data_IF_506454120039
#
_entry.id   IF_506454120039
#
_cell.length_a   1.000
_cell.length_b   1.000
_cell.length_c   1.000
_cell.angle_alpha   90.00
_cell.angle_beta   90.00
_cell.angle_gamma   90.00
#
_symmetry.space_group_name_H-M   'P 1'
#
loop_
_entity.id
_entity.type
_entity.pdbx_description
1 polymer ?
#
# COMPACT_ATOMS: atom_id res chain seq x y z
N UNK A 1 17.10 -14.24 8.69
CA UNK A 1 16.51 -14.50 9.82
C UNK A 1 16.84 -15.73 10.09
N UNK A 2 17.44 -16.53 11.40
CA UNK A 2 17.81 -17.73 11.92
C UNK A 2 16.95 -18.83 11.40
N UNK A 3 15.63 -18.47 11.83
CA UNK A 3 14.96 -19.76 11.65
C UNK A 3 14.17 -19.70 10.30
N UNK A 4 14.57 -18.87 9.45
CA UNK A 4 13.92 -19.11 8.00
C UNK A 4 12.41 -17.78 8.38
N UNK A 5 11.77 -17.53 7.07
CA UNK A 5 10.46 -16.68 6.99
C UNK A 5 9.37 -18.35 7.73
N UNK A 6 7.89 -17.68 8.66
CA UNK A 6 7.10 -18.61 8.95
C UNK A 6 6.60 -18.89 7.71
N UNK A 7 5.82 -20.08 7.57
CA UNK A 7 5.04 -20.30 6.14
C UNK A 7 3.84 -19.24 6.01
N UNK A 8 4.13 -19.56 4.46
CA UNK A 8 2.98 -18.47 3.95
C UNK A 8 3.20 -17.11 4.65
N UNK A 9 4.29 -16.75 4.09
CA UNK A 9 4.77 -14.89 4.45
C UNK A 9 5.83 -15.06 3.74
N UNK A 10 6.17 -14.17 2.99
CA UNK A 10 6.97 -13.32 2.29
C UNK A 10 7.50 -11.68 2.86
N UNK A 11 8.77 -11.11 2.52
CA UNK A 11 8.92 -9.95 2.62
C UNK A 11 8.92 -8.87 2.05
N UNK A 12 8.13 -8.07 1.66
CA UNK A 12 8.19 -6.58 1.02
C UNK A 12 8.85 -5.41 1.11
N UNK A 13 10.31 -5.85 0.27
CA UNK A 13 11.21 -4.38 0.41
C UNK A 13 11.06 -3.54 -0.46
N UNK A 14 10.71 -2.09 -0.36
CA UNK A 14 11.20 -1.12 -0.78
C UNK A 14 11.89 -0.20 -0.20
N UNK A 15 12.68 0.66 -1.04
CA UNK A 15 14.09 1.13 -1.04
C UNK A 15 13.25 2.81 -1.55
N UNK A 16 13.30 3.94 -0.88
CA UNK A 16 13.25 5.16 -1.24
C UNK A 16 14.04 6.29 -2.09
N UNK A 17 13.65 6.65 -3.11
CA UNK A 17 14.79 7.34 -4.19
C UNK A 17 15.36 8.65 -3.67
N UNK A 18 16.33 8.21 -2.43
CA UNK A 18 17.21 9.41 -2.25
C UNK A 18 18.78 9.06 -2.27
N UNK A 19 19.14 9.95 -2.40
CA UNK A 19 21.03 9.73 -2.69
C UNK A 19 21.58 8.67 -1.71
N UNK A 20 20.54 8.95 -0.27
CA UNK A 20 21.29 8.04 1.17
C UNK A 20 20.53 7.45 2.02
N UNK A 21 20.32 6.50 1.92
CA UNK A 21 18.94 6.00 2.58
C UNK A 21 19.48 5.67 4.28
N UNK A 22 18.83 6.29 4.74
CA UNK A 22 18.92 6.42 6.32
C UNK A 22 19.33 5.09 7.34
N UNK A 23 18.49 4.30 6.42
CA UNK A 23 18.70 2.60 6.87
C UNK A 23 17.17 1.72 6.42
N UNK A 24 16.80 0.86 7.47
CA UNK A 24 15.68 0.12 6.70
C UNK A 24 15.01 -0.08 8.28
N UNK A 25 13.25 0.10 8.17
CA UNK A 25 12.39 -0.12 9.24
C UNK A 25 11.67 -1.45 8.95
N UNK A 26 11.31 -2.17 9.82
CA UNK A 26 10.17 -2.92 9.71
C UNK A 26 8.81 -2.41 9.82
N UNK A 27 7.98 -2.79 8.93
CA UNK A 27 6.60 -1.71 8.52
C UNK A 27 5.23 -1.95 8.56
N UNK A 28 4.18 -1.94 8.88
CA UNK A 28 3.41 -2.53 8.50
C UNK A 28 3.08 -1.86 6.81
N UNK A 29 2.27 -2.49 6.45
CA UNK A 29 1.22 -1.88 5.09
C UNK A 29 0.55 -0.58 5.31
N UNK A 30 0.64 0.15 4.61
CA UNK A 30 -0.07 1.52 4.62
C UNK A 30 -1.56 1.18 4.41
N UNK A 31 -2.54 1.79 5.34
CA UNK A 31 -3.27 1.36 4.92
C UNK A 31 -4.01 2.70 4.41
N UNK A 32 -4.37 2.76 3.10
CA UNK A 32 -5.20 4.57 2.27
C UNK A 32 -5.53 3.98 0.94
N UNK A 33 -5.69 4.86 0.36
CA UNK A 33 -6.40 4.46 -1.11
C UNK A 33 -5.88 5.75 -2.17
N UNK A 34 -5.33 5.05 -3.45
CA UNK A 34 -5.12 6.13 -4.21
C UNK A 34 -6.12 6.69 -4.49
N UNK A 35 -6.11 8.44 -4.81
CA UNK A 35 -7.14 9.23 -5.20
C UNK A 35 -6.72 9.74 -6.50
N UNK A 36 -7.74 9.93 -7.43
CA UNK A 36 -7.46 10.19 -8.72
C UNK A 36 -8.54 11.38 -9.16
N UNK A 37 -7.35 12.24 -9.48
CA UNK A 37 -8.01 13.97 -10.17
C UNK A 37 -7.82 13.88 -11.65
N UNK A 38 -8.74 14.72 -12.44
CA UNK A 38 -8.04 15.55 -13.65
C UNK A 38 -7.95 16.50 -13.63
N UNK A 39 -6.44 17.36 -13.83
CA UNK A 39 -6.38 18.36 -14.09
C UNK A 39 -6.12 18.86 -15.43
N UNK A 40 -7.19 20.05 -15.31
CA UNK A 40 -6.89 20.99 -16.77
C UNK A 40 -5.52 21.48 -17.00
N UNK A 41 -5.09 21.60 -18.17
CA UNK A 41 -3.97 22.30 -18.64
C UNK A 41 -4.22 22.79 -20.08
N UNK A 42 -3.24 23.76 -20.61
CA UNK A 42 -3.86 23.82 -21.83
C UNK A 42 -2.42 23.32 -22.67
N UNK A 43 -2.94 23.00 -23.62
CA UNK A 43 -1.49 22.54 -24.86
C UNK A 43 -0.74 24.26 -25.49
N UNK A 44 -0.22 23.64 -26.14
CA UNK A 44 0.94 24.99 -26.99
C UNK A 44 -0.26 26.06 -27.95
N UNK A 45 -1.10 25.36 -28.38
CA UNK A 45 -2.27 26.23 -29.31
C UNK A 45 -3.56 26.65 -28.06
N UNK A 46 -3.23 26.55 -27.24
CA UNK A 46 -4.14 26.84 -25.90
C UNK A 46 -5.32 25.93 -26.03
N UNK A 47 -5.41 24.46 -26.47
CA UNK A 47 -6.42 23.78 -26.40
C UNK A 47 -6.82 23.38 -24.75
N UNK A 48 -7.51 22.99 -24.32
CA UNK A 48 -8.00 22.38 -22.90
C UNK A 48 -7.44 21.20 -23.35
N UNK A 49 -6.48 20.45 -22.52
CA UNK A 49 -6.32 19.16 -21.97
C UNK A 49 -6.50 18.67 -20.96
N UNK A 50 -7.02 17.37 -20.44
CA UNK A 50 -7.55 16.86 -18.86
C UNK A 50 -6.71 16.02 -19.10
N UNK A 51 -5.73 15.45 -18.51
CA UNK A 51 -4.92 14.47 -17.29
C UNK A 51 -5.24 13.77 -15.97
N UNK A 52 -4.84 12.54 -16.01
CA UNK A 52 -5.26 11.99 -15.03
C UNK A 52 -4.27 12.04 -13.92
N UNK A 53 -4.10 12.57 -12.52
CA UNK A 53 -3.16 12.82 -11.59
C UNK A 53 -3.63 12.28 -10.14
N UNK A 54 -2.55 11.42 -9.55
CA UNK A 54 -3.43 10.84 -8.55
C UNK A 54 -2.21 10.89 -7.67
N UNK A 55 -2.78 11.01 -6.51
CA UNK A 55 -2.34 10.71 -4.62
C UNK A 55 -2.66 9.37 -4.21
N UNK A 56 -1.58 9.34 -3.11
CA UNK A 56 -2.26 8.08 -2.33
C UNK A 56 -2.60 8.90 -1.32
N UNK A 57 -3.25 8.40 -0.11
CA UNK A 57 -3.78 9.49 0.82
C UNK A 57 -3.82 7.87 1.97
N UNK A 58 -3.62 8.04 2.91
CA UNK A 58 -3.82 7.36 3.95
C UNK A 58 -5.15 7.17 4.91
N UNK A 59 -5.47 5.76 5.01
CA UNK A 59 -7.01 6.08 6.14
C UNK A 59 -6.32 6.33 8.08
N UNK A 60 -6.86 6.94 8.62
CA UNK A 60 -6.97 7.80 9.80
C UNK A 60 -7.31 6.15 10.93
N UNK A 61 -6.95 6.00 11.87
CA UNK A 61 -5.35 6.42 12.12
C UNK A 61 -4.92 6.31 11.66
N UNK A 62 -3.45 6.96 11.61
CA UNK A 62 -2.10 6.59 10.59
C UNK A 62 -1.36 6.03 11.87
N UNK A 63 -0.91 4.89 11.44
CA UNK A 63 -0.08 3.99 12.45
C UNK A 63 1.86 4.81 11.92
N UNK A 64 2.29 4.76 13.50
CA UNK A 64 3.75 5.39 13.35
C UNK A 64 4.81 4.23 12.35
N UNK A 65 4.57 3.04 12.37
CA UNK A 65 5.00 2.23 11.85
C UNK A 65 4.74 1.87 10.16
N UNK A 66 4.47 3.01 10.08
CA UNK A 66 3.13 2.52 8.44
C UNK A 66 4.13 2.99 7.37
N UNK A 67 4.09 1.68 5.71
CA UNK A 67 5.69 1.89 5.31
C UNK A 67 5.43 3.32 4.50
N UNK A 68 4.37 3.76 4.11
CA UNK A 68 4.61 5.09 3.60
C UNK A 68 5.62 6.31 4.35
N UNK A 69 5.34 6.51 5.60
CA UNK A 69 6.17 7.14 6.70
C UNK A 69 7.54 7.12 6.45
N UNK A 70 8.13 5.74 6.42
CA UNK A 70 9.48 5.29 6.45
C UNK A 70 9.79 6.01 5.32
N UNK A 71 9.29 5.45 3.94
CA UNK A 71 9.78 5.69 2.82
C UNK A 71 9.99 7.25 2.33
N UNK A 72 9.23 8.07 3.07
CA UNK A 72 8.90 9.63 2.77
C UNK A 72 10.12 10.29 4.06
N UNK A 73 10.52 9.49 4.76
CA UNK A 73 11.65 9.81 6.03
C UNK A 73 13.19 9.48 5.32
N UNK A 74 13.00 8.94 4.25
CA UNK A 74 14.13 8.58 3.57
C UNK A 74 14.96 6.71 4.32
N UNK A 75 14.08 6.10 4.64
CA UNK A 75 14.11 4.84 5.79
C UNK A 75 13.98 3.57 3.90
N UNK A 76 14.48 2.83 4.08
CA UNK A 76 13.78 1.33 3.29
C UNK A 76 12.38 0.61 4.41
N UNK A 77 11.83 0.76 3.62
CA UNK A 77 11.01 -0.36 4.48
C UNK A 77 10.59 -1.40 4.13
N UNK A 78 10.63 -2.57 5.14
CA UNK A 78 10.32 -4.11 5.56
C UNK A 78 9.17 -4.18 5.83
N UNK A 79 8.31 -5.07 5.08
CA UNK A 79 6.56 -5.24 5.59
C UNK A 79 6.63 -7.16 5.32
N UNK A 80 6.96 -7.56 6.76
CA UNK A 80 6.12 -8.79 6.43
C UNK A 80 4.77 -9.49 6.07
N UNK A 81 4.62 -9.99 5.03
CA UNK A 81 2.94 -10.40 4.51
C UNK A 81 2.84 -11.67 4.36
N UNK A 82 1.39 -12.00 4.10
CA UNK A 82 0.53 -13.25 4.01
C UNK A 82 0.08 -13.58 2.77
N UNK A 83 0.82 -14.62 2.43
CA UNK A 83 0.40 -15.08 0.75
C UNK A 83 -1.51 -15.30 0.72
N UNK A 84 -1.81 -15.67 1.94
CA UNK A 84 -3.32 -15.66 1.69
C UNK A 84 -3.92 -14.23 2.02
N UNK A 85 -4.52 -13.69 1.48
CA UNK A 85 -5.16 -12.73 1.37
C UNK A 85 -6.70 -12.68 1.86
N UNK A 86 -7.84 -13.84 1.85
CA UNK A 86 -8.65 -14.15 2.15
C UNK A 86 -9.02 -13.57 3.42
N UNK A 87 -10.54 -12.62 3.70
CA UNK A 87 -10.57 -12.20 4.47
C UNK A 87 -12.07 -13.38 5.23
N UNK A 88 -11.45 -14.35 6.63
CA UNK A 88 -12.25 -15.31 6.65
C UNK A 88 -13.53 -15.12 7.60
N UNK A 89 -13.34 -13.77 8.19
CA UNK A 89 -14.25 -13.69 8.64
C UNK A 89 -16.02 -13.31 7.95
N UNK A 90 -15.31 -12.26 7.06
CA UNK A 90 -16.39 -11.88 5.92
C UNK A 90 -16.90 -13.30 4.91
N UNK A 91 -15.74 -14.04 4.53
CA UNK A 91 -16.16 -15.29 4.33
C UNK A 91 -17.34 -16.42 4.81
N UNK A 92 -17.25 -16.22 6.07
CA UNK A 92 -18.03 -17.49 6.85
C UNK A 92 -19.51 -16.24 7.24
N UNK A 93 -19.60 -14.97 7.02
CA UNK A 93 -20.80 -14.05 6.68
C UNK A 93 -21.57 -14.61 5.53
N UNK A 94 -20.75 -14.11 3.75
CA UNK A 94 -21.03 -14.60 2.90
C UNK A 94 -21.30 -15.99 2.81
N UNK A 95 -21.22 -16.59 3.00
CA UNK A 95 -21.74 -18.09 2.72
C UNK A 95 -22.76 -18.60 3.05
N UNK A 96 -23.20 -17.78 4.69
CA UNK A 96 -24.39 -17.49 5.60
C UNK A 96 -25.63 -16.83 4.63
N UNK A 97 -25.34 -15.87 4.09
CA UNK A 97 -25.83 -15.07 3.50
C UNK A 97 -26.90 -15.04 2.11
N UNK A 98 -25.55 -15.95 1.44
CA UNK A 98 -25.66 -16.16 0.47
C UNK A 98 -25.87 -18.13 0.09
N UNK A 99 -26.15 -18.75 1.55
CA UNK A 99 -26.79 -20.07 1.23
C UNK A 99 -25.94 -20.88 0.20
N UNK A 100 -24.74 -20.33 -0.44
CA UNK A 100 -24.07 -21.36 -1.40
C UNK A 100 -23.50 -22.59 -0.66
N UNK A 101 -23.39 -23.64 -1.29
CA UNK A 101 -22.61 -24.62 -0.66
C UNK A 101 -21.32 -24.85 -0.99
N UNK A 102 -20.17 -24.83 -0.41
CA UNK A 102 -19.23 -25.00 -0.78
C UNK A 102 -18.47 -26.19 -1.45
#
# INVERSE_FOLDING_TARGET
IKEGLPHGTYLNLNVPNVPNVKGMKVCRQADGRWTNEFKRSENAAGEPVFWLAGAFENAKPIHADNDTLALDSGYASLVPCKIDVTDYDFLAQLKNQLKVES
#
